data_IF_085253931598
#
_entry.id   IF_085253931598
#
_cell.length_a   1.000
_cell.length_b   1.000
_cell.length_c   1.000
_cell.angle_alpha   90.00
_cell.angle_beta   90.00
_cell.angle_gamma   90.00
#
_symmetry.space_group_name_H-M   'P 1'
#
loop_
_entity.id
_entity.type
_entity.pdbx_description
1 polymer ?
#
# COMPACT_ATOMS: atom_id res chain seq x y z
N UNK A 1 -25.88 -12.70 -11.38
CA UNK A 1 -26.18 -11.12 -11.84
C UNK A 1 -24.91 -10.40 -11.63
N UNK A 2 -24.23 -10.31 -12.44
CA UNK A 2 -23.37 -8.95 -12.79
C UNK A 2 -23.97 -7.05 -12.21
N UNK A 3 -24.00 -6.54 -11.24
CA UNK A 3 -25.15 -5.36 -11.67
C UNK A 3 -23.73 -4.25 -11.57
N UNK A 4 -22.95 -4.35 -11.10
CA UNK A 4 -21.71 -2.98 -11.70
C UNK A 4 -20.56 -3.28 -11.94
N UNK A 5 -20.44 -4.66 -12.28
CA UNK A 5 -18.98 -4.27 -13.37
C UNK A 5 -18.16 -5.12 -12.45
N UNK A 6 -18.18 -4.59 -11.13
CA UNK A 6 -16.77 -4.65 -10.31
C UNK A 6 -16.88 -6.05 -9.82
N UNK A 7 -15.53 -6.15 -9.58
CA UNK A 7 -14.75 -7.55 -9.43
C UNK A 7 -14.42 -7.83 -8.18
N UNK A 8 -14.35 -8.90 -7.47
CA UNK A 8 -13.66 -9.10 -5.81
C UNK A 8 -12.13 -8.95 -6.19
N UNK A 9 -11.10 -8.10 -5.21
CA UNK A 9 -10.15 -8.34 -5.77
C UNK A 9 -9.59 -9.31 -4.86
N UNK A 10 -8.77 -10.35 -6.24
CA UNK A 10 -8.18 -11.60 -5.42
C UNK A 10 -6.68 -11.30 -4.39
N UNK A 11 -6.47 -12.29 -4.14
CA UNK A 11 -5.59 -12.22 -3.26
C UNK A 11 -3.92 -11.96 -4.21
N UNK A 12 -3.00 -11.00 -3.51
CA UNK A 12 -2.27 -10.33 -4.25
C UNK A 12 -1.18 -11.17 -3.93
N UNK A 13 -0.27 -11.27 -4.28
CA UNK A 13 1.31 -11.61 -4.61
C UNK A 13 2.00 -10.32 -4.08
N UNK A 14 3.04 -10.15 -2.92
CA UNK A 14 3.78 -8.90 -3.07
C UNK A 14 4.25 -8.14 -4.12
N UNK A 15 4.50 -7.26 -4.25
CA UNK A 15 5.33 -6.59 -5.23
C UNK A 15 6.23 -5.29 -4.89
N UNK A 16 7.26 -5.37 -5.67
CA UNK A 16 8.26 -4.29 -5.10
C UNK A 16 8.53 -3.51 -6.69
N UNK A 17 8.84 -1.89 -7.06
CA UNK A 17 9.02 -1.30 -8.05
C UNK A 17 10.76 -1.38 -8.01
N UNK A 18 11.25 -1.68 -8.77
CA UNK A 18 12.38 -1.73 -9.54
C UNK A 18 13.14 -0.77 -10.00
N UNK A 19 14.62 -0.49 -10.05
CA UNK A 19 15.35 0.58 -10.73
C UNK A 19 16.20 -0.61 -11.46
N UNK A 20 16.14 -0.60 -12.37
CA UNK A 20 17.46 -1.49 -13.53
C UNK A 20 18.16 -0.17 -13.93
N UNK A 21 19.70 -0.83 -14.07
CA UNK A 21 20.72 0.01 -14.62
C UNK A 21 21.20 -0.92 -16.08
N UNK A 22 21.56 -0.49 -17.40
CA UNK A 22 22.08 -0.97 -18.17
C UNK A 22 22.09 -0.08 -19.47
N UNK A 23 22.95 -0.84 -20.31
CA UNK A 23 22.84 -0.43 -21.76
C UNK A 23 21.28 -0.04 -22.56
N UNK A 24 21.77 1.25 -22.60
CA UNK A 24 20.08 2.29 -23.47
C UNK A 24 19.90 0.95 -24.56
N UNK A 25 18.61 1.03 -24.52
CA UNK A 25 18.08 -0.16 -25.29
C UNK A 25 17.43 -1.88 -25.52
N UNK A 26 18.65 -1.86 -24.05
CA UNK A 26 18.72 -3.59 -23.73
C UNK A 26 17.24 -3.75 -23.63
N UNK A 27 16.74 -4.79 -23.82
CA UNK A 27 14.87 -5.68 -23.52
C UNK A 27 15.80 -6.56 -23.06
N UNK A 28 14.92 -6.36 -21.49
CA UNK A 28 14.80 -8.06 -20.72
C UNK A 28 13.57 -8.92 -20.62
N UNK A 29 13.62 -9.78 -21.33
CA UNK A 29 12.09 -10.68 -21.34
C UNK A 29 12.25 -11.54 -20.64
N UNK A 30 10.96 -11.98 -20.08
CA UNK A 30 10.71 -12.56 -18.91
C UNK A 30 11.82 -12.48 -17.85
N UNK A 31 12.41 -11.45 -17.33
CA UNK A 31 13.50 -11.33 -16.67
C UNK A 31 12.80 -11.51 -14.82
N UNK A 32 13.76 -11.45 -14.21
CA UNK A 32 13.94 -11.97 -12.33
C UNK A 32 15.20 -11.09 -11.81
N UNK A 33 14.66 -10.71 -10.83
CA UNK A 33 15.51 -10.48 -9.36
C UNK A 33 15.77 -11.27 -8.02
N UNK A 34 16.45 -11.59 -7.49
CA UNK A 34 16.57 -11.67 -6.02
C UNK A 34 16.82 -10.79 -4.75
N UNK A 35 15.79 -11.24 -3.90
CA UNK A 35 16.27 -10.13 -2.52
C UNK A 35 17.48 -10.96 -1.84
N UNK A 36 18.07 -10.38 -0.36
CA UNK A 36 19.04 -10.80 0.55
C UNK A 36 18.69 -12.13 0.63
N UNK A 37 17.18 -12.21 1.33
CA UNK A 37 16.73 -13.46 1.40
C UNK A 37 16.95 -14.68 0.33
N UNK A 38 16.96 -14.39 -0.79
CA UNK A 38 17.00 -15.66 -1.73
C UNK A 38 15.45 -15.20 -2.52
N UNK A 39 14.59 -14.32 -1.94
CA UNK A 39 13.09 -14.44 -2.84
C UNK A 39 13.30 -13.98 -4.21
N UNK A 40 12.73 -14.57 -4.99
CA UNK A 40 12.37 -14.47 -6.58
C UNK A 40 11.20 -13.23 -6.68
N UNK A 41 11.88 -12.19 -7.19
CA UNK A 41 10.81 -10.87 -7.76
C UNK A 41 10.78 -11.21 -9.29
N UNK A 42 9.74 -11.92 -9.86
CA UNK A 42 9.65 -11.88 -11.70
C UNK A 42 9.17 -10.39 -12.23
N UNK A 43 9.53 -10.38 -13.50
CA UNK A 43 9.47 -9.17 -14.31
C UNK A 43 8.23 -9.25 -15.06
N UNK A 44 8.01 -7.96 -15.46
CA UNK A 44 6.75 -8.57 -16.91
C UNK A 44 7.34 -9.12 -17.87
N UNK A 45 6.97 -9.54 -19.10
CA UNK A 45 7.36 -10.50 -20.04
C UNK A 45 8.22 -9.42 -20.92
N UNK A 46 8.49 -8.62 -21.21
CA UNK A 46 9.19 -7.27 -21.70
C UNK A 46 9.73 -6.52 -21.35
N UNK A 47 10.75 -6.31 -20.71
CA UNK A 47 11.18 -4.27 -20.17
C UNK A 47 12.05 -3.85 -20.74
N UNK A 48 12.45 -2.73 -20.99
CA UNK A 48 13.08 -2.24 -21.93
C UNK A 48 13.81 -0.88 -20.98
N UNK A 49 15.52 -1.02 -20.88
CA UNK A 49 16.02 0.00 -20.38
C UNK A 49 16.28 1.16 -21.41
N UNK A 50 15.92 2.16 -20.67
CA UNK A 50 15.44 3.76 -21.53
C UNK A 50 16.95 4.23 -21.82
N UNK A 51 16.60 5.02 -22.65
CA UNK A 51 17.76 5.63 -23.30
C UNK A 51 19.37 6.41 -22.12
N UNK A 52 18.63 6.57 -21.07
CA UNK A 52 19.28 6.88 -20.02
C UNK A 52 20.40 6.11 -19.39
N UNK A 53 19.87 4.66 -19.74
CA UNK A 53 20.41 3.62 -18.85
C UNK A 53 19.94 2.89 -17.51
N UNK A 54 18.41 3.48 -17.80
CA UNK A 54 17.70 3.17 -16.40
C UNK A 54 15.70 2.97 -17.09
N UNK A 55 15.51 2.39 -16.08
CA UNK A 55 14.33 1.67 -16.36
C UNK A 55 13.80 1.36 -15.03
N UNK A 56 12.62 2.01 -14.37
CA UNK A 56 12.07 1.63 -13.18
C UNK A 56 10.42 0.69 -13.62
N UNK A 57 10.82 -0.67 -13.11
CA UNK A 57 9.60 -1.86 -13.33
C UNK A 57 9.07 -2.03 -12.23
N UNK A 58 7.72 -2.40 -11.83
CA UNK A 58 7.26 -3.43 -11.06
C UNK A 58 7.43 -4.94 -11.05
N UNK A 59 8.02 -5.38 -10.10
CA UNK A 59 8.07 -6.82 -10.06
C UNK A 59 7.07 -7.32 -8.86
N UNK A 60 7.04 -8.72 -9.36
CA UNK A 60 5.87 -9.52 -8.70
C UNK A 60 6.48 -10.99 -7.64
N UNK A 61 6.49 -10.62 -6.56
CA UNK A 61 7.33 -12.05 -5.52
C UNK A 61 6.66 -13.35 -6.27
N UNK A 62 7.39 -14.25 -6.43
CA UNK A 62 7.22 -15.84 -6.73
C UNK A 62 6.25 -16.40 -6.31
N UNK A 63 6.40 -15.52 -4.23
CA UNK A 63 5.66 -16.53 -3.27
C UNK A 63 4.11 -15.96 -3.30
N UNK A 64 3.52 -16.63 -3.07
CA UNK A 64 2.34 -15.84 -2.79
C UNK A 64 1.76 -15.39 -1.14
N UNK A 65 1.58 -14.89 -0.53
CA UNK A 65 1.37 -13.95 0.33
C UNK A 65 2.13 -12.87 0.60
N UNK A 66 2.13 -12.53 1.99
CA UNK A 66 2.61 -11.13 2.32
C UNK A 66 4.32 -11.18 2.96
N UNK A 67 4.65 -11.11 2.07
CA UNK A 67 6.44 -11.10 1.94
C UNK A 67 7.16 -9.62 1.26
N UNK A 68 7.38 -9.18 2.59
CA UNK A 68 8.29 -8.24 2.88
C UNK A 68 9.50 -8.23 2.31
N UNK A 69 9.82 -6.67 1.76
CA UNK A 69 11.46 -6.63 1.44
C UNK A 69 11.46 -4.77 1.57
N UNK A 70 13.20 -4.74 2.57
CA UNK A 70 13.08 -3.16 2.61
C UNK A 70 13.71 -2.78 1.24
N UNK A 71 13.41 -1.39 1.41
CA UNK A 71 14.34 -0.21 0.43
C UNK A 71 15.81 -1.22 0.26
N UNK A 72 16.51 -1.46 -0.98
CA UNK A 72 17.72 -1.52 -1.30
C UNK A 72 18.64 -3.10 -0.53
N UNK A 73 17.22 -3.80 -0.79
CA UNK A 73 17.21 -5.10 -0.58
C UNK A 73 17.05 -6.22 -1.22
N UNK A 74 16.61 -5.78 -2.58
CA UNK A 74 16.50 -6.88 -3.96
C UNK A 74 17.53 -6.57 -4.94
N UNK A 75 18.62 -6.80 -5.05
CA UNK A 75 19.75 -6.29 -5.52
C UNK A 75 20.50 -7.70 -6.21
N UNK A 76 19.94 -8.72 -6.24
CA UNK A 76 20.51 -9.53 -7.20
C UNK A 76 19.71 -9.63 -8.40
N UNK A 77 20.85 -10.07 -9.81
CA UNK A 77 20.19 -10.41 -11.06
C UNK A 77 19.91 -11.54 -10.85
N UNK A 78 19.05 -12.72 -11.08
CA UNK A 78 18.77 -13.89 -11.05
C UNK A 78 18.62 -14.45 -12.43
N UNK A 79 17.72 -14.05 -13.83
CA UNK A 79 18.29 -14.35 -15.16
C UNK A 79 18.78 -13.21 -15.96
N UNK A 80 20.39 -13.48 -15.97
CA UNK A 80 21.20 -12.60 -16.60
C UNK A 80 20.95 -11.97 -17.93
N UNK A 81 21.04 -11.15 -18.53
CA UNK A 81 20.22 -10.55 -19.74
C UNK A 81 21.46 -9.67 -20.43
N UNK A 82 22.62 -10.14 -21.52
CA UNK A 82 23.47 -8.72 -21.80
C UNK A 82 23.23 -7.71 -22.22
N UNK A 83 23.66 -6.62 -21.28
CA UNK A 83 23.15 -5.07 -21.58
C UNK A 83 22.79 -4.67 -20.22
N UNK A 84 21.87 -5.93 -19.40
CA UNK A 84 22.15 -5.22 -17.83
C UNK A 84 22.87 -5.87 -17.10
N UNK A 85 23.11 -4.33 -16.25
CA UNK A 85 23.91 -4.08 -15.07
C UNK A 85 23.52 -4.25 -13.68
N UNK A 86 22.42 -3.69 -13.12
CA UNK A 86 21.95 -3.90 -11.95
C UNK A 86 20.69 -3.59 -11.88
N UNK A 87 20.39 -3.86 -10.16
CA UNK A 87 19.00 -3.77 -9.71
C UNK A 87 19.04 -3.21 -8.55
N UNK A 88 18.05 -2.55 -7.67
CA UNK A 88 17.61 -2.22 -6.61
C UNK A 88 16.33 -1.79 -6.73
N UNK A 89 15.89 -1.92 -5.52
CA UNK A 89 15.00 -1.46 -4.79
C UNK A 89 14.48 -0.39 -4.58
N UNK A 90 14.09 1.10 -4.83
CA UNK A 90 14.36 2.31 -3.94
C UNK A 90 13.60 2.56 -2.88
N UNK A 91 12.61 1.85 -2.99
CA UNK A 91 11.35 1.69 -1.73
C UNK A 91 11.39 0.34 -1.80
N UNK A 92 10.78 -0.06 -0.21
CA UNK A 92 10.38 -1.26 0.54
C UNK A 92 9.03 -1.43 -0.71
N UNK A 93 8.92 -3.26 -0.49
CA UNK A 93 7.67 -4.16 -1.25
C UNK A 93 6.68 -3.75 -0.70
N UNK A 94 5.39 -3.54 -1.25
CA UNK A 94 4.24 -3.46 -0.98
C UNK A 94 3.63 -5.13 -0.96
N UNK A 95 3.28 -5.55 0.36
CA UNK A 95 3.07 -6.65 1.06
C UNK A 95 1.89 -6.85 0.43
N UNK A 96 1.72 -8.15 -0.31
CA UNK A 96 0.40 -8.59 -0.66
C UNK A 96 -1.00 -8.75 0.19
N UNK A 97 -1.91 -8.86 -0.36
CA UNK A 97 -3.20 -9.17 0.58
C UNK A 97 -3.99 -10.15 0.47
N UNK A 98 -4.38 -10.74 1.44
CA UNK A 98 -5.69 -11.79 1.05
C UNK A 98 -6.60 -11.31 0.16
N UNK A 99 -7.36 -12.03 0.06
CA UNK A 99 -8.48 -11.98 -0.86
C UNK A 99 -9.91 -10.76 -0.13
N UNK A 100 -10.45 -10.17 -0.86
CA UNK A 100 -11.43 -9.09 -0.38
C UNK A 100 -12.39 -9.87 0.09
N UNK A 101 -13.07 -9.78 1.18
CA UNK A 101 -13.92 -10.19 1.99
C UNK A 101 -15.37 -10.01 1.23
N UNK A 102 -16.61 -10.83 1.57
CA UNK A 102 -17.35 -10.17 1.67
C UNK A 102 -18.25 -8.58 2.14
N UNK A 103 -17.26 -8.52 3.38
CA UNK A 103 -17.73 -7.03 3.96
C UNK A 103 -17.30 -6.18 3.30
N UNK A 104 -16.08 -6.24 2.77
CA UNK A 104 -15.47 -5.30 2.21
C UNK A 104 -15.62 -5.06 0.31
N UNK A 105 -16.36 -5.98 0.35
CA UNK A 105 -16.51 -5.58 -1.03
C UNK A 105 -18.17 -4.97 -1.32
N UNK A 106 -18.75 -5.47 0.11
CA UNK A 106 -20.03 -4.49 0.20
C UNK A 106 -20.40 -3.16 0.31
N UNK A 107 -19.37 -2.88 1.06
CA UNK A 107 -18.33 -1.49 1.24
C UNK A 107 -18.11 -1.07 0.06
N UNK A 108 -17.47 -1.32 -0.89
CA UNK A 108 -17.17 -0.89 -1.81
C UNK A 108 -18.06 -1.02 -3.16
N UNK A 109 -18.94 -1.35 -3.04
CA UNK A 109 -20.39 -1.82 -3.92
C UNK A 109 -21.07 -0.85 -3.78
N UNK A 110 -21.45 -0.23 -1.94
CA UNK A 110 -21.95 0.77 -1.46
C UNK A 110 -21.36 2.27 -2.25
N UNK A 111 -20.01 2.44 -2.59
CA UNK A 111 -19.37 3.78 -3.11
C UNK A 111 -19.18 3.89 -4.18
N UNK A 112 -19.27 2.35 -4.93
CA UNK A 112 -19.03 2.51 -6.33
C UNK A 112 -20.63 2.88 -6.81
N UNK A 113 -21.45 2.53 -6.55
CA UNK A 113 -23.15 3.00 -7.03
C UNK A 113 -23.20 4.64 -6.52
N UNK A 114 -22.27 5.15 -6.23
CA UNK A 114 -22.49 6.76 -5.66
C UNK A 114 -21.35 7.27 -7.15
N UNK A 115 -20.72 6.87 -7.22
CA UNK A 115 -19.91 7.64 -8.21
C UNK A 115 -19.33 7.36 -9.58
N UNK A 116 -20.14 8.39 -10.27
CA UNK A 116 -20.29 8.32 -11.28
C UNK A 116 -19.31 9.88 -11.04
N UNK A 117 -18.24 9.87 -11.41
CA UNK A 117 -17.37 11.57 -11.20
C UNK A 117 -18.22 12.61 -11.39
N UNK A 118 -17.92 13.16 -10.41
CA UNK A 118 -18.83 14.58 -10.12
C UNK A 118 -17.59 15.41 -10.72
N UNK A 119 -16.35 15.39 -10.23
CA UNK A 119 -14.96 16.52 -11.12
C UNK A 119 -14.22 15.69 -12.05
N UNK A 120 -12.85 16.17 -12.79
CA UNK A 120 -12.12 15.76 -12.91
C UNK A 120 -10.95 15.26 -12.19
N UNK A 121 -10.92 15.66 -11.15
CA UNK A 121 -9.51 15.66 -10.18
C UNK A 121 -10.82 14.16 -9.41
N UNK A 122 -12.26 13.57 -8.99
CA UNK A 122 -12.75 12.45 -8.47
C UNK A 122 -12.85 11.46 -10.01
N UNK A 123 -12.69 12.08 -11.19
CA UNK A 123 -12.20 10.92 -12.00
C UNK A 123 -10.71 10.71 -12.17
N UNK A 124 -9.38 10.73 -11.99
CA UNK A 124 -8.25 10.46 -11.96
C UNK A 124 -8.52 9.65 -10.51
N UNK A 125 -9.16 10.27 -8.89
CA UNK A 125 -8.97 9.25 -8.13
C UNK A 125 -9.54 7.76 -8.08
N UNK A 126 -10.38 8.03 -8.75
CA UNK A 126 -11.42 6.58 -8.87
C UNK A 126 -10.52 6.02 -10.07
N UNK A 127 -9.66 6.44 -11.18
CA UNK A 127 -9.48 5.62 -12.18
C UNK A 127 -8.05 4.93 -11.64
N UNK A 128 -7.32 5.33 -10.43
CA UNK A 128 -6.24 4.96 -9.61
C UNK A 128 -6.94 3.50 -9.16
N UNK A 129 -8.22 3.84 -8.28
CA UNK A 129 -8.57 2.63 -7.08
C UNK A 129 -8.87 1.42 -8.20
N UNK A 130 -8.92 1.57 -9.65
CA UNK A 130 -9.51 0.83 -10.69
C UNK A 130 -8.17 0.04 -11.15
N UNK A 131 -7.34 0.42 -10.95
CA UNK A 131 -5.75 -0.13 -11.40
C UNK A 131 -5.88 -1.28 -10.90
N UNK A 132 -5.23 -2.67 -11.46
CA UNK A 132 -4.92 -3.28 -10.72
C UNK A 132 -4.13 -4.03 -10.15
N UNK A 133 -4.23 -4.50 -8.77
CA UNK A 133 -3.68 -4.35 -7.42
C UNK A 133 -3.15 -3.27 -6.88
N UNK A 134 -4.27 -2.37 -7.00
CA UNK A 134 -3.90 -0.83 -5.86
C UNK A 134 -4.76 -1.38 -4.97
N UNK A 135 -3.68 -1.36 -3.76
CA UNK A 135 -4.24 -1.67 -2.13
C UNK A 135 -5.41 -0.53 -1.69
N UNK A 136 -4.42 0.74 -1.49
CA UNK A 136 -4.42 2.27 -0.61
C UNK A 136 -4.34 3.01 -2.03
N UNK A 137 -5.14 4.27 -1.74
CA UNK A 137 -5.01 5.36 -2.63
C UNK A 137 -5.36 6.54 -2.00
N UNK A 138 -5.02 8.01 -2.41
CA UNK A 138 -4.73 9.24 -1.89
C UNK A 138 -4.87 10.48 -2.96
N UNK A 139 -5.47 10.92 -3.23
CA UNK A 139 -4.85 11.90 -4.67
C UNK A 139 -5.42 13.08 -3.62
N UNK A 140 -4.06 13.90 -3.90
CA UNK A 140 -4.64 15.67 -3.27
C UNK A 140 -4.55 16.52 -4.76
N UNK A 141 -4.58 17.57 -4.71
CA UNK A 141 -4.30 19.03 -5.85
C UNK A 141 -4.02 20.30 -4.99
N UNK A 142 -3.45 20.70 -5.53
CA UNK A 142 -3.45 22.38 -5.37
C UNK A 142 -3.84 23.29 -6.26
N UNK A 143 -4.59 23.96 -6.11
CA UNK A 143 -5.42 24.19 -6.96
C UNK A 143 -4.67 25.78 -7.19
N UNK A 144 -4.25 26.49 -6.21
CA UNK A 144 -3.39 27.51 -5.66
C UNK A 144 -2.12 28.28 -6.90
N UNK A 145 -1.80 29.26 -6.64
CA UNK A 145 -0.65 29.70 -7.11
C UNK A 145 0.72 29.68 -6.27
N UNK A 146 0.49 29.47 -5.27
CA UNK A 146 1.40 28.94 -4.13
C UNK A 146 1.99 27.60 -3.97
N UNK A 147 2.86 26.50 -3.73
CA UNK A 147 3.63 25.79 -2.88
C UNK A 147 2.48 25.23 -1.38
N UNK A 148 1.86 24.47 -1.46
CA UNK A 148 0.80 24.01 -0.18
C UNK A 148 1.66 23.39 1.04
N UNK A 149 0.71 23.38 2.22
CA UNK A 149 1.56 22.53 3.52
C UNK A 149 2.36 21.62 2.88
N UNK A 150 1.64 20.63 2.23
CA UNK A 150 2.60 19.49 1.91
C UNK A 150 3.66 19.72 0.86
N UNK A 151 4.35 20.71 0.72
CA UNK A 151 5.16 20.97 -0.66
C UNK A 151 4.72 20.57 -2.07
N UNK A 152 3.14 20.37 -2.11
CA UNK A 152 2.65 20.54 -3.57
C UNK A 152 2.69 21.73 -4.47
N UNK A 153 3.59 21.33 -5.61
CA UNK A 153 3.62 22.84 -6.81
C UNK A 153 2.30 23.45 -6.89
N UNK A 154 2.45 24.67 -7.08
CA UNK A 154 1.16 25.38 -7.86
C UNK A 154 0.60 24.66 -8.88
N UNK A 155 -0.82 24.62 -8.75
CA UNK A 155 -1.16 23.71 -9.94
C UNK A 155 -1.20 22.83 -10.32
N UNK A 156 -0.89 21.71 -9.36
CA UNK A 156 -0.78 20.01 -9.66
C UNK A 156 -1.48 18.98 -8.60
N UNK A 157 -1.36 17.99 -9.16
CA UNK A 157 -1.96 16.92 -8.28
C UNK A 157 -0.63 16.31 -7.68
N UNK A 158 -1.02 15.40 -6.61
CA UNK A 158 0.14 14.34 -6.07
C UNK A 158 -0.43 13.04 -5.67
N UNK A 159 -0.77 12.21 -6.58
CA UNK A 159 -0.85 10.66 -5.60
C UNK A 159 -0.32 10.18 -5.20
N UNK A 160 -0.67 9.64 -3.88
CA UNK A 160 0.02 8.54 -3.53
C UNK A 160 -0.45 6.94 -3.05
N UNK A 161 -0.19 6.33 -4.07
CA UNK A 161 -0.48 4.66 -4.70
C UNK A 161 0.23 3.64 -3.39
N UNK A 162 -0.26 2.99 -2.77
CA UNK A 162 -0.40 1.42 -2.39
C UNK A 162 -0.45 0.45 -3.27
N UNK A 163 0.45 -0.52 -4.14
CA UNK A 163 0.37 -1.55 -4.95
C UNK A 163 -0.18 -1.51 -6.20
N UNK A 164 -0.11 -1.98 -7.11
CA UNK A 164 -0.05 -1.73 -8.61
C UNK A 164 0.90 -1.33 -9.29
N UNK A 165 0.91 -1.93 -10.73
CA UNK A 165 1.97 -1.77 -11.43
C UNK A 165 2.39 -0.01 -11.47
N UNK A 166 3.30 0.07 -12.22
CA UNK A 166 4.04 1.81 -12.07
C UNK A 166 3.87 2.15 -13.14
N UNK A 167 3.95 1.66 -14.69
CA UNK A 167 3.78 1.96 -15.61
C UNK A 167 1.85 2.11 -15.85
N UNK A 168 1.43 1.23 -15.49
CA UNK A 168 -0.14 1.22 -15.54
C UNK A 168 -0.97 2.31 -14.81
N UNK A 169 -0.43 2.15 -13.38
CA UNK A 169 -0.78 3.59 -12.68
C UNK A 169 -0.42 5.12 -13.53
N UNK A 170 1.18 5.34 -13.97
CA UNK A 170 1.60 6.02 -14.90
C UNK A 170 0.70 6.70 -15.91
N UNK A 171 0.42 5.89 -16.64
CA UNK A 171 -0.64 5.92 -17.64
C UNK A 171 -2.03 6.20 -17.79
N UNK A 172 -2.54 5.45 -16.22
CA UNK A 172 -4.02 5.69 -16.09
C UNK A 172 -3.94 7.64 -15.23
N UNK A 173 -2.89 7.73 -14.29
CA UNK A 173 -3.00 8.87 -14.04
C UNK A 173 -2.93 10.20 -15.33
N UNK A 174 -1.76 9.78 -16.39
CA UNK A 174 -1.99 10.64 -17.73
C UNK A 174 -3.11 10.64 -18.45
N UNK A 175 -3.57 9.30 -18.85
CA UNK A 175 -5.06 9.56 -19.34
C UNK A 175 -6.35 9.98 -18.67
N UNK A 176 -6.54 10.06 -17.47
CA UNK A 176 -7.35 10.88 -16.63
C UNK A 176 -7.16 12.56 -16.17
N UNK A 177 -6.09 12.70 -16.24
CA UNK A 177 -5.58 14.28 -15.55
C UNK A 177 -5.85 15.34 -16.52
N UNK A 178 -5.85 16.41 -15.81
CA UNK A 178 -6.37 17.62 -16.96
C UNK A 178 -5.55 17.97 -17.58
N UNK A 179 -5.44 18.75 -19.10
CA UNK A 179 -4.32 19.13 -19.93
C UNK A 179 -4.03 20.60 -18.75
N UNK A 180 -2.37 20.56 -18.64
CA UNK A 180 -1.81 21.79 -18.26
C UNK A 180 -1.19 21.53 -16.70
N UNK A 181 -2.41 20.41 -16.15
CA UNK A 181 -2.25 19.68 -15.12
C UNK A 181 -0.91 19.24 -14.74
N UNK A 182 0.16 19.53 -13.40
CA UNK A 182 1.51 19.23 -13.21
C UNK A 182 1.44 18.02 -11.99
N UNK A 183 2.08 16.55 -12.39
CA UNK A 183 2.43 15.65 -11.51
C UNK A 183 3.35 15.88 -10.46
N UNK A 184 3.04 15.90 -9.08
CA UNK A 184 3.80 15.95 -8.57
C UNK A 184 4.00 14.34 -7.23
N UNK A 185 5.31 13.97 -7.38
CA UNK A 185 5.79 12.81 -6.31
C UNK A 185 7.34 12.30 -6.83
N UNK A 186 7.67 11.53 -5.31
CA UNK A 186 8.84 10.66 -6.15
C UNK A 186 8.92 10.05 -6.93
N UNK A 187 8.15 9.35 -6.90
CA UNK A 187 8.10 8.02 -8.18
C UNK A 187 7.92 8.97 -9.90
N UNK A 188 8.85 8.57 -10.77
CA UNK A 188 8.35 9.25 -12.27
C UNK A 188 8.50 8.13 -13.25
N UNK A 189 7.71 8.17 -13.91
CA UNK A 189 7.85 6.89 -15.26
C UNK A 189 7.12 7.59 -16.54
N UNK A 190 8.19 7.21 -17.31
CA UNK A 190 7.67 8.37 -18.84
C UNK A 190 7.13 7.18 -19.48
N UNK A 191 5.71 7.77 -20.09
CA UNK A 191 4.60 7.11 -20.58
C UNK A 191 4.62 7.54 -21.99
N UNK A 192 4.14 7.16 -23.04
CA UNK A 192 4.11 7.60 -24.54
C UNK A 192 2.44 7.93 -24.56
N UNK A 193 2.44 8.61 -25.27
CA UNK A 193 0.74 8.96 -25.72
C UNK A 193 1.04 7.95 -27.22
N UNK A 194 -0.44 8.12 -27.79
CA UNK A 194 -1.04 7.44 -28.63
C UNK A 194 -0.35 7.66 -30.23
N UNK A 195 1.01 8.74 -29.95
CA UNK A 195 1.49 9.01 -31.33
C UNK A 195 3.24 8.41 -31.16
N UNK A 196 3.12 8.03 -29.88
CA UNK A 196 4.35 7.76 -29.00
C UNK A 196 5.22 8.34 -28.01
N UNK A 197 4.90 9.72 -28.21
CA UNK A 197 5.76 10.66 -27.75
C UNK A 197 5.74 10.31 -26.51
N UNK A 198 7.11 10.67 -25.68
CA UNK A 198 7.30 10.41 -24.25
C UNK A 198 6.37 11.55 -23.58
N UNK A 199 6.02 11.26 -22.37
CA UNK A 199 5.81 12.05 -21.07
C UNK A 199 5.99 11.69 -19.81
N UNK A 200 6.40 12.30 -18.99
CA UNK A 200 6.97 12.49 -17.69
C UNK A 200 5.77 12.12 -17.15
N UNK A 201 5.25 11.30 -15.53
CA UNK A 201 3.99 11.21 -14.60
C UNK A 201 4.91 11.16 -13.86
N UNK A 202 4.35 11.92 -12.24
CA UNK A 202 5.12 11.50 -11.52
C UNK A 202 4.11 11.57 -10.39
N UNK A 203 4.51 10.38 -8.88
CA UNK A 203 3.41 10.08 -8.17
C UNK A 203 4.13 9.37 -6.76
N UNK A 204 3.66 9.23 -5.96
CA UNK A 204 4.46 8.76 -5.09
C UNK A 204 3.95 7.08 -4.52
N UNK A 205 4.88 6.26 -3.65
CA UNK A 205 4.46 5.18 -3.02
C UNK A 205 4.29 6.01 -1.50
N UNK A 206 3.21 5.32 -0.51
CA UNK A 206 3.25 5.46 0.78
C UNK A 206 4.53 5.08 1.01
N UNK A 207 4.54 5.64 2.43
CA UNK A 207 6.02 5.39 3.29
C UNK A 207 5.11 4.53 4.26
N UNK A 208 5.35 3.11 4.70
CA UNK A 208 5.18 2.21 5.95
C UNK A 208 5.42 2.59 6.74
N UNK A 209 4.72 2.79 7.82
CA UNK A 209 5.21 3.32 9.10
C UNK A 209 4.10 2.30 10.03
N UNK A 210 4.96 1.39 10.41
CA UNK A 210 4.90 0.40 11.24
C UNK A 210 4.43 0.40 12.60
N UNK A 211 3.17 -0.16 13.53
CA UNK A 211 2.24 0.02 14.43
C UNK A 211 2.63 -0.81 15.32
N UNK A 212 3.08 -0.60 16.44
CA UNK A 212 3.12 -1.59 17.66
C UNK A 212 2.15 -1.29 18.63
N UNK A 213 1.34 -2.33 19.37
CA UNK A 213 0.34 -2.30 20.37
C UNK A 213 0.25 -3.05 21.50
N UNK A 214 0.61 -2.78 22.25
CA UNK A 214 0.44 -3.26 23.60
C UNK A 214 -0.79 -3.36 24.69
N UNK A 215 -1.30 -4.47 24.58
CA UNK A 215 -2.54 -4.72 25.68
C UNK A 215 -2.66 -5.60 26.68
N UNK A 216 -3.12 -5.15 28.13
CA UNK A 216 -3.11 -5.45 29.22
C UNK A 216 -4.49 -6.16 29.51
N UNK A 217 -4.63 -7.35 29.59
CA UNK A 217 -6.03 -7.78 29.76
C UNK A 217 -6.06 -8.46 30.96
N UNK A 218 -7.17 -8.03 31.49
CA UNK A 218 -7.90 -8.87 33.26
C UNK A 218 -8.69 -10.25 32.15
N UNK A 219 -8.34 -11.16 32.73
CA UNK A 219 -9.34 -12.57 32.24
C UNK A 219 -9.75 -13.04 32.89
N UNK A 220 -11.10 -13.73 32.58
CA UNK A 220 -12.13 -14.38 32.92
C UNK A 220 -12.32 -15.68 32.63
N UNK A 221 -13.26 -16.43 33.38
CA UNK A 221 -13.24 -17.74 33.04
C UNK A 221 -14.08 -17.92 31.80
N UNK A 222 -12.95 -18.99 30.86
CA UNK A 222 -13.27 -18.90 29.52
C UNK A 222 -12.59 -18.29 28.37
N UNK A 223 -11.58 -17.86 29.17
CA UNK A 223 -10.55 -16.83 28.45
C UNK A 223 -9.75 -18.21 27.66
N UNK A 224 -8.96 -18.12 26.41
CA UNK A 224 -7.96 -19.06 25.79
C UNK A 224 -7.53 -18.19 24.95
N UNK A 225 -6.32 -18.42 24.54
CA UNK A 225 -5.11 -18.29 23.52
C UNK A 225 -5.81 -17.79 21.99
N UNK A 226 -6.68 -18.89 21.86
CA UNK A 226 -7.18 -18.18 20.73
C UNK A 226 -7.78 -16.83 20.40
N UNK A 227 -8.63 -16.14 21.86
CA UNK A 227 -9.28 -14.73 22.02
C UNK A 227 -8.29 -13.87 22.15
N UNK A 228 -7.05 -14.27 22.54
CA UNK A 228 -5.56 -13.36 22.14
C UNK A 228 -5.39 -13.32 20.54
N UNK A 229 -5.52 -14.20 19.98
CA UNK A 229 -4.55 -14.30 18.57
C UNK A 229 -5.76 -13.51 17.79
N UNK A 230 -7.06 -13.73 18.10
CA UNK A 230 -8.16 -13.53 17.28
C UNK A 230 -8.51 -11.36 17.85
N UNK A 231 -8.08 -11.52 19.21
CA UNK A 231 -7.59 -9.85 19.02
C UNK A 231 -7.04 -9.04 18.34
N UNK A 232 -5.63 -10.01 18.69
CA UNK A 232 -4.28 -9.15 17.29
C UNK A 232 -4.54 -9.29 16.29
N UNK A 233 -5.42 -10.20 15.66
CA UNK A 233 -5.61 -10.01 14.28
C UNK A 233 -6.47 -8.95 13.96
N UNK A 234 -7.40 -8.92 14.78
CA UNK A 234 -9.09 -8.08 14.81
C UNK A 234 -8.12 -6.46 14.97
N UNK A 235 -6.93 -5.86 15.61
CA UNK A 235 -6.50 -5.02 15.54
C UNK A 235 -5.52 -4.78 14.61
N UNK A 236 -4.82 -5.78 14.28
CA UNK A 236 -3.57 -5.55 13.26
C UNK A 236 -4.87 -5.22 11.49
N UNK A 237 -5.49 -6.02 11.50
CA UNK A 237 -6.97 -5.81 10.54
C UNK A 237 -7.59 -4.23 10.60
N UNK A 238 -7.49 -3.69 11.50
CA UNK A 238 -8.13 -2.44 11.26
C UNK A 238 -6.82 -0.88 10.97
N UNK A 239 -6.09 -1.64 11.96
CA UNK A 239 -5.08 -0.68 11.22
C UNK A 239 -4.53 -0.67 9.99
N UNK A 240 -4.89 -1.80 9.30
CA UNK A 240 -4.03 -1.82 7.89
C UNK A 240 -5.37 -1.76 6.89
N UNK A 241 -6.38 -1.24 7.70
CA UNK A 241 -7.68 -0.52 6.72
C UNK A 241 -7.44 1.13 6.75
N UNK A 242 -6.38 1.68 7.32
CA UNK A 242 -6.48 3.07 7.65
C UNK A 242 -6.55 3.65 6.19
N UNK A 243 -6.89 4.74 5.61
CA UNK A 243 -6.62 5.41 4.59
C UNK A 243 -4.89 6.10 4.82
N UNK A 244 -4.36 6.58 3.52
CA UNK A 244 -2.95 7.05 3.65
C UNK A 244 -3.74 8.35 4.33
N UNK A 245 -2.29 8.93 5.01
CA UNK A 245 -2.30 9.93 6.00
C UNK A 245 -3.71 9.79 7.01
N UNK A 246 -4.14 9.00 7.49
CA UNK A 246 -4.91 8.52 8.62
C UNK A 246 -4.20 8.59 9.77
N UNK A 247 -4.16 9.40 10.15
CA UNK A 247 -3.96 8.99 12.27
C UNK A 247 -4.54 7.92 12.98
N UNK A 248 -3.40 7.13 13.75
CA UNK A 248 -3.58 5.89 14.23
C UNK A 248 -4.63 6.42 15.47
N UNK A 249 -5.79 6.95 16.12
CA UNK A 249 -6.21 7.06 17.39
C UNK A 249 -6.91 5.72 17.93
N UNK A 250 -5.35 5.88 19.41
CA UNK A 250 -5.71 5.05 20.13
C UNK A 250 -7.42 4.74 20.62
N UNK A 251 -7.63 5.56 21.24
CA UNK A 251 -9.47 5.68 21.71
C UNK A 251 -10.21 4.30 20.12
N UNK A 252 -9.84 4.42 19.39
CA UNK A 252 -10.75 3.39 17.79
C UNK A 252 -9.90 1.86 17.99
N UNK A 253 -8.83 2.10 18.55
CA UNK A 253 -8.22 0.63 18.65
C UNK A 253 -9.27 -0.28 19.45
N UNK A 254 -9.86 0.32 20.64
CA UNK A 254 -10.37 -0.43 21.41
C UNK A 254 -11.87 -1.33 21.27
N UNK A 255 -12.26 -0.64 19.75
CA UNK A 255 -13.46 -1.36 19.28
C UNK A 255 -13.10 -2.66 18.31
N UNK A 256 -12.19 -2.53 17.45
CA UNK A 256 -11.41 -3.64 17.45
C UNK A 256 -10.85 -4.88 18.46
N UNK A 257 -9.99 -4.24 19.43
CA UNK A 257 -9.85 -5.28 20.35
C UNK A 257 -10.87 -5.99 21.21
N UNK A 258 -12.09 -5.27 21.65
CA UNK A 258 -13.06 -5.73 22.05
C UNK A 258 -13.99 -7.08 21.19
N UNK A 259 -13.44 -7.05 19.93
CA UNK A 259 -14.42 -8.35 19.22
C UNK A 259 -15.46 -8.67 18.89
N UNK A 260 -15.92 -7.25 19.01
CA UNK A 260 -17.87 -7.13 18.81
C UNK A 260 -18.35 -6.85 19.90
N UNK A 261 -18.41 -5.78 20.40
CA UNK A 261 -19.54 -5.88 21.73
C UNK A 261 -21.04 -6.41 21.91
N UNK A 262 -21.27 -7.09 20.62
CA UNK A 262 -22.65 -7.41 20.33
C UNK A 262 -22.89 -9.02 21.44
N UNK A 263 -23.81 -8.79 22.41
CA UNK A 263 -24.59 -10.23 23.17
C UNK A 263 -24.04 -11.67 22.38
N UNK A 264 -22.75 -12.35 22.61
CA UNK A 264 -22.29 -13.30 21.74
C UNK A 264 -20.73 -13.23 21.71
N UNK A 265 -19.99 -12.43 21.94
CA UNK A 265 -18.46 -11.58 21.68
C UNK A 265 -18.02 -12.20 22.48
N UNK A 266 -16.60 -12.85 22.43
CA UNK A 266 -15.57 -12.98 23.60
C UNK A 266 -15.19 -11.80 24.58
N UNK A 267 -15.44 -10.84 24.09
CA UNK A 267 -15.27 -9.42 25.13
C UNK A 267 -15.78 -10.08 26.64
N UNK A 268 -17.07 -11.20 27.21
CA UNK A 268 -17.41 -11.36 28.48
C UNK A 268 -15.94 -12.04 28.87
N UNK A 269 -14.77 -12.55 28.58
CA UNK A 269 -14.22 -13.23 28.78
C UNK A 269 -12.46 -12.47 29.10
N UNK A 270 -12.90 -11.47 28.92
CA UNK A 270 -12.03 -10.62 29.01
C UNK A 270 -12.49 -8.42 29.71
N UNK A 271 -11.21 -7.81 30.34
CA UNK A 271 -11.18 -6.92 30.55
C UNK A 271 -9.97 -6.25 29.69
N UNK A 272 -10.19 -5.15 29.23
CA UNK A 272 -8.63 -4.23 28.67
C UNK A 272 -8.49 -3.22 30.05
N UNK A 273 -7.46 -3.69 30.76
CA UNK A 273 -6.74 -2.82 31.58
C UNK A 273 -6.09 -1.36 31.08
N UNK A 274 -5.41 -2.00 29.93
CA UNK A 274 -4.62 -0.86 29.37
C UNK A 274 -4.04 -0.99 27.73
N UNK A 275 -4.54 -0.10 26.99
CA UNK A 275 -3.89 0.40 25.99
C UNK A 275 -2.80 1.08 25.39
N UNK A 276 -1.96 0.38 24.77
CA UNK A 276 -0.84 1.30 24.54
C UNK A 276 -0.51 1.10 22.88
N UNK A 277 -0.54 2.63 22.26
CA UNK A 277 0.67 2.02 20.63
C UNK A 277 1.57 3.01 20.82
N UNK A 278 2.71 3.02 19.53
CA UNK A 278 3.78 3.18 19.13
C UNK A 278 4.23 2.83 17.94
N UNK A 279 5.38 3.70 17.08
CA UNK A 279 5.78 2.99 16.05
C UNK A 279 7.42 2.58 16.31
N UNK A 280 7.28 1.79 17.75
CA UNK A 280 8.23 0.53 17.76
C UNK A 280 8.03 0.25 19.11
N UNK A 281 8.09 -1.25 19.02
CA UNK A 281 7.48 -2.08 20.51
C UNK A 281 8.63 -1.45 21.64
N UNK A 282 9.68 -1.14 21.58
CA UNK A 282 9.85 -0.05 23.08
C UNK A 282 9.25 0.57 23.59
N UNK A 283 8.91 1.50 22.72
CA UNK A 283 8.39 2.63 22.76
C UNK A 283 6.53 3.37 22.55
N UNK A 284 5.73 2.30 23.04
CA UNK A 284 4.07 2.35 22.94
C UNK A 284 4.03 3.02 24.28
N UNK A 285 3.28 4.01 24.36
CA UNK A 285 2.58 4.78 25.10
C UNK A 285 0.97 4.88 24.95
N UNK A 286 0.23 5.76 25.95
CA UNK A 286 -1.33 6.25 25.87
C UNK A 286 -0.86 7.41 25.29
N UNK A 287 -1.76 7.56 23.83
CA UNK A 287 -1.31 8.36 22.97
C UNK A 287 -1.89 8.08 21.19
N UNK A 288 -2.52 9.04 20.65
CA UNK A 288 -2.70 9.11 19.44
C UNK A 288 -1.38 9.22 18.17
N UNK A 289 -1.35 8.54 17.04
CA UNK A 289 0.00 8.06 16.40
C UNK A 289 -0.24 9.32 15.08
N UNK A 290 0.33 10.45 15.00
CA UNK A 290 0.22 11.25 13.77
C UNK A 290 0.96 10.55 12.31
N UNK A 291 0.31 10.28 11.61
CA UNK A 291 0.74 9.76 10.25
C UNK A 291 0.70 10.67 9.56
N UNK A 292 1.83 10.94 8.38
CA UNK A 292 1.79 12.37 7.41
C UNK A 292 1.07 11.78 6.30
N UNK A 293 1.15 12.74 5.37
CA UNK A 293 0.01 13.09 4.44
C UNK A 293 0.68 11.88 2.87
N UNK A 294 1.68 11.45 3.16
CA UNK A 294 2.57 10.27 2.41
C UNK A 294 2.60 8.94 2.80
N UNK A 295 2.48 8.85 4.05
CA UNK A 295 2.49 7.55 5.60
C UNK A 295 0.90 6.55 4.99
N UNK A 296 1.37 5.34 5.31
CA UNK A 296 0.58 4.45 5.65
C UNK A 296 0.75 3.74 6.74
N UNK A 297 -0.50 3.85 7.61
CA UNK A 297 0.04 2.64 8.84
C UNK A 297 -0.17 1.27 8.21
N UNK A 298 1.05 0.49 8.94
CA UNK A 298 0.59 -0.76 9.24
C UNK A 298 0.81 -2.17 10.04
N UNK A 299 0.62 -2.72 10.85
CA UNK A 299 0.31 -3.60 11.89
C UNK A 299 0.14 -5.21 11.18
N UNK A 300 1.42 -5.98 11.61
CA UNK A 300 1.50 -7.26 11.46
C UNK A 300 0.41 -7.93 13.17
N UNK A 301 0.14 -8.87 13.17
CA UNK A 301 -0.60 -9.27 14.25
C UNK A 301 0.70 -9.38 15.49
N UNK A 302 2.13 -10.13 15.01
CA UNK A 302 3.28 -10.33 16.09
C UNK A 302 3.59 -9.09 16.59
N UNK A 303 3.12 -7.23 16.10
CA UNK A 303 3.33 -6.66 16.62
C UNK A 303 2.17 -5.98 18.07
N UNK A 304 1.50 -6.84 17.69
CA UNK A 304 0.20 -6.92 19.08
C UNK A 304 1.08 -7.95 20.28
N UNK A 305 0.84 -7.05 21.39
CA UNK A 305 1.59 -7.93 22.60
C UNK A 305 0.17 -7.82 23.20
N UNK A 306 0.57 -9.12 24.38
CA UNK A 306 -0.84 -9.07 24.74
C UNK A 306 -0.17 -9.54 26.46
N UNK A 307 -0.35 -8.72 27.19
CA UNK A 307 0.27 -9.12 28.77
C UNK A 307 -0.84 -9.76 29.55
N UNK A 308 -1.43 -10.87 29.98
CA UNK A 308 -2.41 -11.22 31.03
C UNK A 308 -2.13 -10.98 32.13
N UNK A 309 -2.77 -10.27 33.39
CA UNK A 309 -3.35 -10.44 34.16
C UNK A 309 -4.54 -10.78 35.51
N UNK A 310 -3.99 -11.66 36.29
CA UNK A 310 -4.56 -12.14 37.15
C UNK A 310 -5.86 -10.92 37.68
#
# INVERSE_FOLDING_TARGET
>A
VKINGITRKVATNSTADLMLTGTAGTTISNGSARDKNGIIWNFPASVAIGVDGTVLVTATCANSGSVAAMAGTITTINTPTRGWVSVTNPAAATVGSPAETDAELRIRQGQSVALSSITPFEGVDGAIANVAGVTRHKLYENDTGATDSNGLPPHSISAIVEGGDVTEIAQTIRGNKGQGTATYGTTSVTVPDTYGNPHVISFSRSTDVPIFVAITLKVFTGYTSQIGEQIKQAVADYINGLAIGDDVLLSRIYSPANLGVVSGGSARYYDIQELLIGKSSDSVASGNIDIAYDESASCVASHVTITVTS
#
